data_IF_314277801747
#
_entry.id   IF_314277801747
#
_cell.length_a   1.000
_cell.length_b   1.000
_cell.length_c   1.000
_cell.angle_alpha   90.00
_cell.angle_beta   90.00
_cell.angle_gamma   90.00
#
_symmetry.space_group_name_H-M   'P 1'
#
loop_
_entity.id
_entity.type
_entity.pdbx_description
1 polymer ?
#
# COMPACT_ATOMS: atom_id res chain seq x y z
N UNK A 1 29.92 -8.79 -51.44
CA UNK A 1 28.42 -8.82 -50.57
C UNK A 1 28.04 -7.65 -51.70
N UNK A 2 26.94 -7.66 -51.91
CA UNK A 2 26.15 -6.40 -52.45
C UNK A 2 25.60 -5.40 -51.61
N UNK A 3 26.13 -3.91 -51.78
CA UNK A 3 25.71 -3.08 -51.04
C UNK A 3 24.18 -2.59 -50.74
N UNK A 4 23.17 -3.25 -51.51
CA UNK A 4 21.85 -3.43 -51.98
C UNK A 4 21.45 -4.00 -50.96
N UNK A 5 22.04 -5.49 -51.00
CA UNK A 5 21.28 -6.50 -49.85
C UNK A 5 21.74 -6.00 -48.48
N UNK A 6 22.62 -5.63 -48.37
CA UNK A 6 23.01 -4.80 -46.82
C UNK A 6 21.79 -4.21 -46.33
N UNK A 7 21.72 -3.00 -47.30
CA UNK A 7 20.88 -2.13 -46.70
C UNK A 7 19.29 -2.97 -46.38
N UNK A 8 18.37 -3.74 -46.82
CA UNK A 8 17.56 -4.33 -47.04
C UNK A 8 17.61 -5.00 -45.58
N UNK A 9 18.68 -5.37 -45.64
CA UNK A 9 18.76 -6.41 -44.61
C UNK A 9 19.01 -5.51 -42.91
N UNK A 10 19.61 -4.41 -42.76
CA UNK A 10 20.00 -3.49 -41.68
C UNK A 10 18.41 -2.46 -41.67
N UNK A 11 17.54 -2.16 -42.57
CA UNK A 11 16.23 -2.01 -42.05
C UNK A 11 15.18 -2.77 -42.22
N UNK A 12 15.38 -4.34 -42.66
CA UNK A 12 14.59 -5.75 -41.76
C UNK A 12 14.94 -5.86 -40.43
N UNK A 13 16.25 -5.84 -40.23
CA UNK A 13 16.40 -5.64 -38.86
C UNK A 13 15.76 -4.97 -38.23
N UNK A 14 15.61 -3.59 -38.38
CA UNK A 14 15.59 -2.55 -37.76
C UNK A 14 13.61 -2.14 -37.20
N UNK A 15 13.20 -2.77 -38.43
CA UNK A 15 11.72 -2.49 -38.28
C UNK A 15 11.52 -4.16 -37.72
N UNK A 16 12.13 -5.22 -37.32
CA UNK A 16 11.72 -6.16 -36.64
C UNK A 16 12.17 -5.60 -35.15
N UNK A 17 13.28 -5.42 -34.87
CA UNK A 17 13.38 -4.39 -33.52
C UNK A 17 12.21 -3.51 -33.08
N UNK A 18 11.82 -2.90 -33.96
CA UNK A 18 10.77 -2.09 -33.13
C UNK A 18 10.09 -2.02 -33.28
N UNK A 19 9.16 -3.49 -34.09
CA UNK A 19 7.83 -3.90 -33.43
C UNK A 19 8.35 -4.77 -32.60
N UNK A 20 9.15 -5.65 -32.31
CA UNK A 20 9.38 -6.95 -31.15
C UNK A 20 9.64 -5.49 -30.06
N UNK A 21 9.96 -4.45 -29.89
CA UNK A 21 9.87 -3.83 -28.42
C UNK A 21 8.37 -2.75 -28.16
N UNK A 22 7.71 -2.92 -29.26
CA UNK A 22 6.63 -2.49 -28.79
C UNK A 22 5.61 -3.43 -28.80
N UNK A 23 5.59 -4.82 -29.11
CA UNK A 23 4.75 -5.78 -29.15
C UNK A 23 5.05 -6.52 -27.37
N UNK A 24 5.88 -6.19 -26.45
CA UNK A 24 5.92 -6.93 -25.30
C UNK A 24 5.63 -6.57 -24.34
N UNK A 25 4.82 -5.53 -23.95
CA UNK A 25 4.49 -5.03 -22.57
C UNK A 25 3.64 -6.58 -22.29
N UNK A 26 2.99 -7.29 -22.23
CA UNK A 26 3.22 -8.67 -21.73
C UNK A 26 4.04 -9.35 -20.81
N UNK A 27 5.31 -9.15 -20.91
CA UNK A 27 6.34 -9.20 -20.18
C UNK A 27 6.71 -8.44 -18.89
N UNK A 28 5.75 -7.37 -18.42
CA UNK A 28 5.87 -6.73 -17.73
C UNK A 28 5.27 -7.26 -16.80
N UNK A 29 5.91 -7.87 -15.38
CA UNK A 29 5.46 -8.80 -14.26
C UNK A 29 4.21 -7.91 -13.32
N UNK A 30 3.48 -8.67 -13.51
CA UNK A 30 2.41 -7.93 -12.46
C UNK A 30 2.53 -7.15 -11.10
N UNK A 31 2.87 -6.38 -11.29
CA UNK A 31 3.23 -5.40 -10.11
C UNK A 31 2.28 -5.63 -8.38
N UNK A 32 2.92 -6.87 -8.05
CA UNK A 32 1.77 -6.87 -6.98
C UNK A 32 1.89 -5.56 -5.66
N UNK A 33 0.47 -5.34 -5.60
CA UNK A 33 0.23 -4.18 -4.83
C UNK A 33 0.10 -4.79 -3.32
N UNK A 34 0.72 -4.50 -2.09
CA UNK A 34 0.01 -4.72 -0.55
C UNK A 34 -1.04 -3.63 0.13
N UNK A 35 -2.11 -4.24 0.03
CA UNK A 35 -3.04 -3.10 0.83
C UNK A 35 -2.90 -3.60 2.17
N UNK A 36 -2.91 -2.49 2.90
CA UNK A 36 -3.44 -2.42 4.59
C UNK A 36 -4.23 -2.24 4.91
N UNK A 37 -5.23 -2.81 5.57
CA UNK A 37 -6.74 -2.25 6.14
C UNK A 37 -6.38 -2.31 7.85
N UNK A 38 -6.53 -1.03 8.36
CA UNK A 38 -6.32 -0.97 9.57
C UNK A 38 -7.70 -0.33 9.80
N UNK A 39 -8.02 -0.67 11.16
CA UNK A 39 -9.17 -1.14 12.09
C UNK A 39 -9.33 -0.69 13.38
N UNK A 40 -10.36 0.57 13.97
CA UNK A 40 -11.05 0.87 15.05
C UNK A 40 -12.51 0.52 15.21
N UNK A 41 -12.66 -0.05 16.39
CA UNK A 41 -14.37 -0.29 16.93
C UNK A 41 -14.92 0.21 18.46
N UNK A 42 -15.70 0.48 18.89
CA UNK A 42 -15.88 0.39 20.10
C UNK A 42 -14.99 1.51 21.01
N UNK A 43 -14.96 2.46 20.60
CA UNK A 43 -14.13 3.64 21.50
C UNK A 43 -14.86 4.01 22.80
N UNK A 44 -16.01 4.03 22.73
CA UNK A 44 -16.81 4.47 23.86
C UNK A 44 -16.59 5.27 24.52
N UNK A 45 -15.84 6.60 23.51
CA UNK A 45 -15.49 7.60 24.05
C UNK A 45 -14.18 7.75 25.10
N UNK A 46 -13.51 6.59 24.89
CA UNK A 46 -12.31 6.55 25.55
C UNK A 46 -10.92 7.31 25.24
N UNK A 47 -10.98 8.13 25.01
CA UNK A 47 -9.56 9.01 24.84
C UNK A 47 -9.10 9.18 25.60
N UNK A 48 -8.66 9.01 26.70
CA UNK A 48 -7.18 8.63 27.80
C UNK A 48 -7.11 7.32 27.44
N UNK A 49 -5.86 6.93 27.94
CA UNK A 49 -5.61 5.77 28.62
C UNK A 49 -6.25 5.08 30.22
N UNK A 50 -6.41 3.66 29.78
CA UNK A 50 -7.30 3.42 31.11
C UNK A 50 -6.40 3.76 32.18
N UNK A 51 -6.56 3.98 33.64
CA UNK A 51 -6.26 4.45 34.69
C UNK A 51 -4.96 3.03 35.36
N UNK A 52 -4.40 3.29 35.82
CA UNK A 52 -3.54 2.27 36.46
C UNK A 52 -4.06 1.26 37.11
N UNK A 53 -4.96 1.39 37.63
CA UNK A 53 -5.58 0.67 38.80
C UNK A 53 -6.75 0.12 38.11
N UNK A 54 -7.50 -0.03 36.96
CA UNK A 54 -8.07 -0.81 36.05
C UNK A 54 -8.01 -2.16 35.55
N UNK A 55 -9.11 -2.85 36.39
CA UNK A 55 -9.41 -4.37 36.65
C UNK A 55 -8.61 -5.19 35.46
N UNK A 56 -8.68 -5.00 33.55
CA UNK A 56 -8.20 -5.64 32.92
C UNK A 56 -7.26 -4.87 31.85
N UNK A 57 -7.61 -3.61 32.13
CA UNK A 57 -6.17 -2.82 31.02
C UNK A 57 -5.79 -1.68 31.62
N UNK A 58 -5.09 -1.82 32.85
CA UNK A 58 -4.32 -0.70 33.32
C UNK A 58 -3.10 0.17 32.23
N UNK A 59 -3.27 1.19 32.42
CA UNK A 59 -2.79 1.87 31.39
C UNK A 59 -2.74 1.93 30.10
N UNK A 60 -3.54 0.85 29.85
CA UNK A 60 -3.70 0.58 28.04
C UNK A 60 -4.96 1.29 27.55
N UNK A 61 -4.79 1.34 26.22
CA UNK A 61 -5.62 2.14 24.99
C UNK A 61 -5.01 3.73 24.89
N UNK A 62 -5.67 4.51 24.67
CA UNK A 62 -5.95 6.29 24.44
C UNK A 62 -5.75 6.03 23.12
N UNK A 63 -6.52 6.73 22.56
CA UNK A 63 -6.51 7.69 21.04
C UNK A 63 -5.04 8.36 21.05
N UNK A 64 -4.82 9.23 21.40
CA UNK A 64 -3.59 9.27 20.96
C UNK A 64 -2.00 8.38 21.31
N UNK A 65 -2.20 7.15 21.82
CA UNK A 65 -1.25 6.15 21.55
C UNK A 65 -1.59 5.14 20.32
N UNK A 66 -2.70 5.13 19.69
CA UNK A 66 -3.40 4.63 19.28
C UNK A 66 -2.86 5.28 17.39
N UNK A 67 -3.21 6.57 17.60
CA UNK A 67 -2.46 7.38 17.04
C UNK A 67 -0.97 7.34 16.24
N UNK A 68 -0.54 7.31 17.29
CA UNK A 68 1.44 6.94 17.11
C UNK A 68 1.70 5.58 16.66
N UNK A 69 0.59 4.60 16.62
CA UNK A 69 1.27 3.57 16.03
C UNK A 69 0.32 3.80 14.81
N UNK A 70 -0.74 3.98 14.26
CA UNK A 70 -1.38 4.05 13.34
C UNK A 70 -0.40 5.01 11.71
N UNK A 71 0.28 5.78 13.06
CA UNK A 71 1.34 6.78 11.55
C UNK A 71 2.46 5.87 11.02
N UNK A 72 2.62 5.13 12.40
CA UNK A 72 3.96 4.25 12.35
C UNK A 72 3.36 3.19 11.10
N UNK A 73 2.58 2.10 10.92
CA UNK A 73 2.21 1.64 10.16
C UNK A 73 1.64 2.07 8.82
N UNK A 74 1.33 3.59 8.31
CA UNK A 74 1.42 4.48 7.59
C UNK A 74 2.60 4.40 6.67
N UNK A 75 3.96 4.66 7.54
CA UNK A 75 5.13 5.11 7.08
C UNK A 75 5.91 3.66 6.50
N UNK A 76 5.22 2.62 7.39
CA UNK A 76 5.69 1.26 6.61
C UNK A 76 5.03 0.99 5.40
N UNK A 77 3.74 1.10 4.97
CA UNK A 77 2.92 1.00 3.49
C UNK A 77 1.40 2.50 3.17
N UNK A 78 2.60 2.99 2.56
CA UNK A 78 1.56 3.96 1.43
C UNK A 78 0.25 3.63 1.32
N UNK A 79 -0.23 2.26 0.68
CA UNK A 79 -1.45 1.84 0.51
C UNK A 79 -1.69 1.46 1.65
N UNK A 80 -2.19 1.98 2.76
CA UNK A 80 -3.00 2.27 4.02
C UNK A 80 -3.99 3.03 4.28
N UNK A 81 -5.32 1.77 4.21
CA UNK A 81 -6.65 2.45 4.88
C UNK A 81 -7.02 2.13 6.65
N UNK A 82 -7.37 3.51 6.52
CA UNK A 82 -7.77 3.33 8.32
C UNK A 82 -9.41 3.27 8.48
N UNK A 83 -9.95 2.37 8.64
CA UNK A 83 -11.81 2.76 8.89
C UNK A 83 -11.70 2.59 10.68
N UNK A 84 -13.17 3.64 11.07
CA UNK A 84 -13.39 3.74 11.82
C UNK A 84 -15.07 2.59 12.36
N UNK A 85 -15.29 1.74 12.88
CA UNK A 85 -16.14 0.76 12.99
C UNK A 85 -17.89 1.47 13.60
N UNK A 86 -17.53 2.20 14.20
CA UNK A 86 -18.67 2.59 14.80
C UNK A 86 -18.52 2.83 16.53
N UNK A 87 -19.61 3.31 17.34
CA UNK A 87 -19.90 3.32 18.50
C UNK A 87 -18.97 4.06 19.66
N UNK A 88 -18.48 5.12 18.71
CA UNK A 88 -17.37 6.26 19.09
C UNK A 88 -17.62 7.44 20.15
N UNK A 89 -19.01 7.74 20.23
CA UNK A 89 -19.41 8.70 21.05
C UNK A 89 -20.31 8.77 22.73
N UNK A 90 -20.21 6.92 22.76
CA UNK A 90 -20.88 7.02 24.13
C UNK A 90 -20.17 5.77 24.87
N UNK A 91 -19.98 6.40 25.98
CA UNK A 91 -19.23 5.68 27.09
C UNK A 91 -17.86 6.45 27.62
N UNK A 92 -17.37 7.01 29.21
CA UNK A 92 -16.47 6.92 29.92
C UNK A 92 -16.77 6.66 31.30
#
# INVERSE_FOLDING_TARGET
MERKNFIKQLGGVSALAMVGGFALPSFMGKQQRQITILHTNDTHSHIEPFKGNHSTNPNGGGVARRATLIEQIRKENQHTLLLDAGDIFQGT
#
